data_IF_512761091311
#
_entry.id   IF_512761091311
#
_cell.length_a   1.000
_cell.length_b   1.000
_cell.length_c   1.000
_cell.angle_alpha   90.00
_cell.angle_beta   90.00
_cell.angle_gamma   90.00
#
_symmetry.space_group_name_H-M   'P 1'
#
loop_
_entity.id
_entity.type
_entity.pdbx_description
1 polymer ?
#
# COMPACT_ATOMS: atom_id res chain seq x y z
N UNK A 1 22.07 -46.94 -19.17
CA UNK A 1 22.22 -46.07 -18.67
C UNK A 1 22.17 -44.20 -18.66
N UNK A 2 20.94 -44.72 -17.51
CA UNK A 2 20.17 -43.35 -17.67
C UNK A 2 21.26 -42.12 -17.24
N UNK A 3 21.51 -40.79 -17.67
CA UNK A 3 22.34 -40.02 -17.67
C UNK A 3 21.72 -38.37 -17.36
N UNK A 4 20.15 -38.24 -16.94
CA UNK A 4 19.45 -37.34 -17.35
C UNK A 4 18.87 -37.66 -15.94
N UNK A 5 18.90 -37.85 -15.12
CA UNK A 5 18.04 -38.35 -13.52
C UNK A 5 18.82 -37.52 -12.20
N UNK A 6 20.08 -36.46 -12.23
CA UNK A 6 20.57 -35.62 -11.54
C UNK A 6 20.94 -34.20 -11.71
N UNK A 7 19.77 -33.44 -12.32
CA UNK A 7 20.56 -32.23 -12.46
C UNK A 7 18.91 -31.56 -11.24
N UNK A 8 20.06 -31.38 -10.19
CA UNK A 8 19.35 -30.99 -9.05
C UNK A 8 18.25 -30.13 -9.11
N UNK A 9 17.08 -29.85 -8.93
CA UNK A 9 15.99 -28.78 -8.62
C UNK A 9 16.96 -28.21 -7.28
N UNK A 10 17.47 -26.83 -7.79
CA UNK A 10 17.85 -25.71 -7.11
C UNK A 10 16.63 -24.57 -7.67
N UNK A 11 16.29 -24.27 -6.74
CA UNK A 11 16.43 -24.11 -4.86
C UNK A 11 15.63 -25.32 -4.36
N UNK A 12 16.16 -25.50 -3.54
CA UNK A 12 15.66 -26.91 -2.64
C UNK A 12 13.87 -27.23 -2.20
N UNK A 13 13.51 -25.92 -2.65
CA UNK A 13 12.23 -25.67 -2.65
C UNK A 13 11.73 -24.66 -3.23
N UNK A 14 10.10 -24.78 -3.95
CA UNK A 14 10.16 -23.58 -4.78
C UNK A 14 10.12 -22.16 -4.13
N UNK A 15 10.36 -21.16 -4.97
CA UNK A 15 11.16 -20.09 -4.14
C UNK A 15 9.66 -18.96 -4.29
N UNK A 16 9.48 -18.26 -3.40
CA UNK A 16 8.04 -17.25 -3.30
C UNK A 16 7.87 -16.70 -4.28
N UNK A 17 9.00 -15.91 -4.96
CA UNK A 17 8.58 -15.10 -5.95
C UNK A 17 8.45 -16.08 -7.60
N UNK A 18 8.41 -16.94 -7.10
CA UNK A 18 7.87 -18.03 -8.84
C UNK A 18 7.04 -18.87 -8.17
N UNK A 19 5.89 -18.55 -7.13
CA UNK A 19 5.20 -19.73 -6.74
C UNK A 19 3.66 -19.13 -6.46
N UNK A 20 2.97 -19.40 -7.72
CA UNK A 20 1.61 -18.80 -7.99
C UNK A 20 0.65 -19.07 -6.55
N UNK A 21 1.13 -20.55 -5.61
CA UNK A 21 0.31 -20.22 -4.73
C UNK A 21 0.66 -19.68 -3.02
N UNK A 22 1.67 -19.20 -3.57
CA UNK A 22 2.73 -18.97 -2.48
C UNK A 22 2.26 -17.04 -2.54
N UNK A 23 1.53 -16.42 -2.32
CA UNK A 23 1.43 -15.01 -2.58
C UNK A 23 1.05 -14.05 -1.27
N UNK A 24 1.73 -15.07 -0.13
CA UNK A 24 2.32 -14.83 1.19
C UNK A 24 2.77 -15.78 2.21
N UNK A 25 3.80 -15.77 3.04
CA UNK A 25 4.26 -16.81 3.15
C UNK A 25 4.98 -16.30 4.63
N UNK A 26 4.87 -16.40 6.07
CA UNK A 26 5.43 -16.95 7.26
C UNK A 26 5.05 -15.19 8.20
N UNK A 27 3.73 -15.96 8.90
CA UNK A 27 2.89 -16.88 9.67
C UNK A 27 3.60 -18.14 9.97
N UNK A 28 4.62 -18.56 10.97
CA UNK A 28 5.41 -19.50 10.74
C UNK A 28 5.22 -20.50 11.53
N UNK A 29 5.93 -21.93 11.09
CA UNK A 29 7.18 -22.68 11.78
C UNK A 29 8.07 -23.45 11.25
N UNK A 30 9.47 -23.80 11.54
CA UNK A 30 10.20 -22.88 12.37
C UNK A 30 11.81 -23.73 11.55
N UNK A 31 12.79 -23.68 11.70
CA UNK A 31 14.36 -23.70 11.34
C UNK A 31 15.50 -22.93 12.28
N UNK A 32 16.80 -23.56 12.53
CA UNK A 32 17.95 -23.35 12.50
C UNK A 32 18.61 -21.82 12.20
N UNK A 33 19.38 -20.73 12.77
CA UNK A 33 19.95 -19.59 12.51
C UNK A 33 21.17 -19.50 12.05
N UNK A 34 21.90 -18.93 12.17
CA UNK A 34 23.17 -18.14 11.74
C UNK A 34 23.83 -17.34 11.20
N UNK A 35 24.50 -16.57 11.11
CA UNK A 35 24.89 -14.92 10.58
C UNK A 35 26.49 -15.74 10.24
N UNK A 36 26.84 -15.22 9.15
CA UNK A 36 28.68 -15.19 8.08
C UNK A 36 29.12 -13.94 8.42
N UNK A 37 30.54 -13.97 8.36
CA UNK A 37 31.35 -12.81 8.42
C UNK A 37 32.71 -13.25 7.59
N UNK A 38 32.91 -12.28 7.27
CA UNK A 38 33.79 -12.00 5.60
C UNK A 38 35.06 -12.61 6.33
N UNK A 39 35.63 -12.74 7.62
CA UNK A 39 37.02 -12.79 8.15
C UNK A 39 37.03 -13.81 9.48
N UNK A 40 37.62 -14.02 9.84
CA UNK A 40 37.71 -15.12 11.44
C UNK A 40 37.80 -13.48 12.65
N UNK A 41 38.50 -12.73 11.62
CA UNK A 41 38.80 -11.81 12.62
C UNK A 41 37.16 -10.84 13.24
N UNK A 42 36.78 -10.70 12.06
CA UNK A 42 34.98 -10.03 11.80
C UNK A 42 34.25 -10.91 12.54
N UNK A 43 34.34 -12.46 12.49
CA UNK A 43 33.68 -13.17 13.89
C UNK A 43 33.64 -13.15 14.95
N UNK A 44 35.06 -12.63 15.42
CA UNK A 44 35.04 -12.83 16.81
C UNK A 44 34.37 -11.41 17.34
N UNK A 45 34.28 -10.87 16.74
CA UNK A 45 33.55 -9.21 16.89
C UNK A 45 32.03 -8.90 17.62
N UNK A 46 31.68 -10.32 17.12
CA UNK A 46 30.00 -10.41 17.61
C UNK A 46 29.06 -9.24 16.94
N UNK A 47 29.56 -8.49 16.46
CA UNK A 47 29.12 -6.87 16.40
C UNK A 47 28.79 -6.70 14.46
N UNK A 48 27.56 -6.81 14.28
CA UNK A 48 26.25 -7.33 13.26
C UNK A 48 26.86 -5.75 12.30
N UNK A 49 27.30 -4.79 12.51
CA UNK A 49 27.25 -3.51 12.23
C UNK A 49 28.62 -3.26 11.58
N UNK A 50 28.72 -3.34 10.26
CA UNK A 50 29.69 -3.41 9.21
C UNK A 50 29.46 -3.09 7.80
N UNK A 51 28.75 -2.45 7.26
CA UNK A 51 27.80 -1.98 5.91
C UNK A 51 29.20 -1.13 5.48
N UNK A 52 29.83 -1.56 3.96
CA UNK A 52 30.65 -0.48 3.09
C UNK A 52 29.45 -0.15 2.48
N UNK A 53 28.67 0.11 2.10
CA UNK A 53 27.11 -0.16 1.20
C UNK A 53 27.32 1.65 0.65
N UNK A 54 26.94 1.44 -0.64
CA UNK A 54 26.83 3.28 -1.08
C UNK A 54 25.52 3.59 -0.62
N UNK A 55 25.29 4.85 -0.40
CA UNK A 55 24.30 5.61 0.41
C UNK A 55 23.20 5.30 -1.60
N UNK A 56 21.97 5.73 -1.18
CA UNK A 56 20.91 5.49 -2.13
C UNK A 56 19.91 6.42 -1.65
N UNK A 57 18.74 6.86 -2.53
CA UNK A 57 18.05 7.93 -2.60
C UNK A 57 16.80 7.24 -3.05
N UNK A 58 15.76 7.39 -1.73
CA UNK A 58 14.43 6.48 -1.45
C UNK A 58 13.18 7.99 -1.34
N UNK A 59 12.40 8.01 -1.73
CA UNK A 59 11.84 7.19 -3.39
C UNK A 59 13.10 6.91 -4.66
N UNK A 60 13.39 5.65 -5.23
CA UNK A 60 13.98 6.11 -6.02
C UNK A 60 13.84 4.11 -6.98
N UNK A 61 14.45 4.89 -8.71
CA UNK A 61 15.04 3.48 -9.23
C UNK A 61 16.15 3.11 -9.28
N UNK A 62 16.82 1.99 -9.19
CA UNK A 62 18.37 1.83 -8.91
C UNK A 62 18.98 2.14 -9.95
N UNK A 63 18.10 2.14 -11.11
CA UNK A 63 18.72 1.90 -12.36
C UNK A 63 19.22 3.70 -12.85
N UNK A 64 18.30 4.47 -12.64
CA UNK A 64 18.40 6.29 -12.53
C UNK A 64 19.74 6.51 -11.22
N UNK A 65 19.99 5.48 -10.20
CA UNK A 65 21.00 6.00 -9.68
C UNK A 65 22.77 5.40 -9.88
N UNK A 66 22.57 4.82 -11.22
CA UNK A 66 23.78 4.12 -11.87
C UNK A 66 23.61 2.28 -11.48
N UNK A 67 22.52 1.53 -10.76
CA UNK A 67 22.83 0.09 -10.44
C UNK A 67 21.71 -0.17 -11.53
N UNK A 68 22.53 -1.43 -12.16
CA UNK A 68 21.62 -2.17 -13.29
C UNK A 68 21.61 -1.63 -14.44
N UNK A 69 20.77 -1.96 -15.68
CA UNK A 69 20.17 -1.66 -17.14
C UNK A 69 18.80 -1.39 -16.75
N UNK A 70 18.26 -0.03 -17.54
CA UNK A 70 16.82 -0.02 -18.30
C UNK A 70 16.77 -1.21 -18.79
N UNK A 71 15.81 -1.37 -19.34
CA UNK A 71 14.93 -2.16 -20.46
C UNK A 71 13.98 -1.78 -20.74
N UNK A 72 13.38 -1.37 -22.01
CA UNK A 72 12.41 -0.70 -22.70
C UNK A 72 11.88 -2.08 -23.67
N UNK A 73 10.91 -2.23 -23.35
CA UNK A 73 10.09 -3.66 -24.30
C UNK A 73 8.16 -2.89 -24.26
N UNK A 74 7.73 -3.23 -25.42
CA UNK A 74 6.39 -2.69 -25.65
C UNK A 74 5.42 -4.40 -25.67
N UNK A 75 6.08 -5.00 -26.09
CA UNK A 75 5.05 -6.57 -25.89
C UNK A 75 6.31 -7.78 -25.36
N UNK A 76 7.25 -7.70 -25.84
CA UNK A 76 8.08 -8.50 -25.24
C UNK A 76 9.09 -8.53 -24.02
N UNK A 77 8.35 -9.52 -23.13
CA UNK A 77 9.22 -9.82 -22.18
C UNK A 77 10.94 -9.26 -22.00
N UNK A 78 11.79 -9.01 -21.41
CA UNK A 78 12.98 -8.61 -21.33
C UNK A 78 13.53 -9.59 -20.52
N UNK A 79 12.87 -11.33 -20.47
CA UNK A 79 13.32 -12.35 -19.89
C UNK A 79 12.31 -13.61 -20.30
N UNK A 80 13.10 -14.53 -20.19
CA UNK A 80 12.56 -15.78 -21.26
C UNK A 80 10.94 -16.09 -20.36
N UNK A 81 10.06 -16.16 -21.13
CA UNK A 81 8.53 -16.41 -20.82
C UNK A 81 8.40 -17.92 -20.48
N UNK A 82 8.19 -18.23 -19.52
CA UNK A 82 8.00 -19.66 -18.44
C UNK A 82 7.18 -19.72 -17.45
N UNK A 83 6.30 -19.12 -17.52
CA UNK A 83 5.47 -18.70 -16.19
C UNK A 83 5.10 -19.89 -15.30
N UNK A 84 5.38 -20.26 -14.25
CA UNK A 84 5.50 -18.76 -13.29
C UNK A 84 6.96 -18.08 -13.06
N UNK A 85 7.95 -18.69 -13.88
CA UNK A 85 9.48 -18.94 -13.86
C UNK A 85 9.82 -17.67 -14.38
N UNK A 86 10.48 -16.68 -13.83
CA UNK A 86 11.37 -15.75 -13.93
C UNK A 86 12.86 -16.00 -14.32
N UNK A 87 14.03 -15.27 -14.40
CA UNK A 87 15.45 -15.63 -14.87
C UNK A 87 15.96 -15.70 -13.77
N UNK A 88 16.86 -16.63 -13.70
CA UNK A 88 17.37 -17.24 -12.25
C UNK A 88 18.60 -16.00 -12.35
N UNK A 89 19.11 -15.16 -13.25
CA UNK A 89 19.30 -13.81 -13.42
C UNK A 89 18.42 -13.15 -12.67
N UNK A 90 18.53 -12.36 -11.65
CA UNK A 90 17.40 -11.75 -11.33
C UNK A 90 18.17 -10.39 -10.27
N UNK A 91 18.06 -9.04 -10.69
CA UNK A 91 18.67 -8.50 -10.37
C UNK A 91 17.99 -7.94 -9.29
N UNK A 92 18.82 -7.71 -7.69
CA UNK A 92 18.37 -7.51 -6.46
C UNK A 92 18.53 -6.28 -5.89
N UNK A 93 18.51 -5.63 -5.31
CA UNK A 93 18.16 -4.15 -4.60
C UNK A 93 18.21 -4.70 -2.72
N UNK A 94 19.15 -4.87 -2.32
CA UNK A 94 19.04 -4.33 -0.85
C UNK A 94 19.10 -3.31 -0.37
N UNK A 95 18.47 -3.42 1.06
CA UNK A 95 18.72 -1.70 1.27
C UNK A 95 18.40 -2.22 2.63
N UNK A 96 18.96 -0.95 3.41
CA UNK A 96 19.24 -1.11 5.06
C UNK A 96 18.78 0.54 5.63
N UNK A 97 18.21 0.51 6.59
CA UNK A 97 18.26 1.87 7.43
C UNK A 97 18.02 1.96 8.81
N UNK A 98 19.00 2.37 9.59
CA UNK A 98 18.37 2.65 11.19
C UNK A 98 17.19 4.16 11.29
N UNK A 99 16.21 3.60 12.04
CA UNK A 99 15.17 4.57 12.61
C UNK A 99 14.62 5.01 13.77
N UNK A 100 14.20 5.68 14.41
CA UNK A 100 13.67 5.65 15.78
C UNK A 100 12.20 6.09 15.36
N UNK A 101 11.24 5.41 16.48
CA UNK A 101 9.73 5.58 16.69
C UNK A 101 10.00 7.01 17.65
N UNK A 102 9.10 8.36 17.02
CA UNK A 102 8.71 8.83 17.90
C UNK A 102 8.67 8.96 19.54
N UNK A 103 9.17 9.53 20.50
CA UNK A 103 8.20 8.97 22.22
C UNK A 103 6.78 9.63 22.06
N UNK A 104 6.82 10.33 21.80
CA UNK A 104 5.28 10.83 21.78
C UNK A 104 4.14 9.76 21.56
N UNK A 105 4.66 8.72 20.95
CA UNK A 105 3.65 7.60 20.58
C UNK A 105 3.29 6.36 21.54
N UNK A 106 2.19 6.53 21.90
CA UNK A 106 1.34 5.53 22.93
C UNK A 106 1.89 3.99 22.77
N UNK A 107 2.42 3.53 24.19
CA UNK A 107 2.57 2.39 24.14
C UNK A 107 1.79 1.04 23.63
N UNK A 108 0.63 1.74 23.66
CA UNK A 108 -0.60 1.13 22.86
C UNK A 108 -1.44 0.86 21.68
N UNK A 109 -0.29 1.81 21.06
CA UNK A 109 -0.48 2.09 19.61
C UNK A 109 0.25 0.80 18.59
N UNK A 110 -0.76 0.68 17.81
CA UNK A 110 -0.24 -0.32 16.66
C UNK A 110 0.61 0.48 15.15
N UNK A 111 1.96 -0.44 15.92
CA UNK A 111 2.77 0.68 14.53
C UNK A 111 3.08 -0.07 12.97
N UNK A 112 2.43 0.60 12.21
CA UNK A 112 2.21 0.01 10.99
C UNK A 112 3.94 0.50 10.28
N UNK A 113 4.32 -0.37 9.22
CA UNK A 113 5.62 0.03 7.71
C UNK A 113 4.69 0.16 6.65
N UNK A 114 4.55 1.41 6.01
CA UNK A 114 3.83 1.29 5.10
C UNK A 114 4.64 1.60 3.76
N UNK A 115 4.97 0.92 2.73
CA UNK A 115 5.58 1.48 1.29
C UNK A 115 4.61 1.50 0.18
N UNK A 116 4.27 2.62 -0.23
CA UNK A 116 3.64 3.12 -1.29
C UNK A 116 3.64 2.22 -2.49
N UNK A 117 5.17 1.73 -3.04
CA UNK A 117 5.18 1.00 -3.94
C UNK A 117 6.82 0.53 -4.02
N UNK A 118 6.99 -0.62 -4.48
CA UNK A 118 8.15 -1.37 -4.96
C UNK A 118 7.85 -2.08 -5.52
N UNK A 119 8.91 -2.06 -6.66
CA UNK A 119 8.74 -3.17 -8.05
C UNK A 119 9.80 -3.93 -7.99
N UNK A 120 9.69 -4.99 -7.91
CA UNK A 120 8.55 -5.64 -8.23
C UNK A 120 8.19 -6.58 -7.29
N UNK A 121 9.04 -7.01 -6.13
CA UNK A 121 8.60 -7.85 -5.08
C UNK A 121 9.68 -8.02 -4.07
N UNK A 122 9.60 -7.63 -2.88
CA UNK A 122 10.20 -7.86 -1.90
C UNK A 122 9.86 -8.27 -0.59
N UNK A 123 10.78 -8.24 0.09
CA UNK A 123 10.74 -9.21 1.86
C UNK A 123 11.13 -7.51 2.65
N UNK A 124 10.89 -7.97 4.00
CA UNK A 124 10.82 -6.89 4.61
C UNK A 124 11.00 -7.60 6.19
N UNK A 125 12.75 -6.94 6.77
CA UNK A 125 12.68 -7.17 8.05
C UNK A 125 12.94 -6.02 9.03
N UNK A 126 12.65 -6.21 10.20
CA UNK A 126 13.06 -5.23 11.35
C UNK A 126 13.50 -6.01 12.70
N UNK A 127 14.61 -5.05 13.05
CA UNK A 127 15.79 -5.56 13.70
C UNK A 127 16.33 -6.78 13.61
N UNK A 128 16.50 -7.56 12.57
CA UNK A 128 16.81 -8.40 11.77
C UNK A 128 15.86 -9.69 11.66
N UNK A 129 14.58 -9.95 12.37
CA UNK A 129 13.15 -10.43 12.33
C UNK A 129 12.48 -9.72 10.85
N UNK A 130 12.43 -11.29 10.18
CA UNK A 130 11.61 -11.32 8.92
C UNK A 130 10.08 -10.52 9.56
N UNK A 131 9.08 -9.72 8.91
CA UNK A 131 8.62 -9.51 8.77
C UNK A 131 7.10 -9.55 7.75
N UNK A 132 7.31 -9.78 6.36
CA UNK A 132 7.36 -10.12 5.62
C UNK A 132 7.52 -10.55 4.29
N UNK A 133 6.39 -10.55 3.28
CA UNK A 133 7.09 -10.51 1.80
C UNK A 133 5.62 -9.43 0.91
N UNK A 134 5.99 -8.73 0.18
CA UNK A 134 4.85 -8.70 -0.84
C UNK A 134 4.99 -8.53 -2.41
N UNK A 135 4.36 -8.69 -3.16
CA UNK A 135 4.09 -8.53 -4.32
C UNK A 135 3.21 -7.59 -5.21
N UNK A 136 2.83 -6.46 -6.11
CA UNK A 136 2.12 -5.71 -6.57
C UNK A 136 2.69 -3.95 -7.11
N UNK A 137 3.22 -3.82 -7.82
CA UNK A 137 4.34 -2.76 -7.64
C UNK A 137 3.65 -1.39 -7.87
N UNK A 138 2.44 -1.48 -8.13
CA UNK A 138 1.56 -0.33 -7.90
C UNK A 138 0.29 -0.11 -6.79
N UNK A 139 0.46 -1.06 -5.87
CA UNK A 139 -0.53 -0.95 -4.91
C UNK A 139 0.64 -0.87 -3.49
N UNK A 140 0.22 -0.14 -2.57
CA UNK A 140 0.35 0.34 -1.29
C UNK A 140 1.10 -0.92 -0.51
N UNK A 141 1.36 -1.05 0.34
CA UNK A 141 1.59 -2.71 1.09
C UNK A 141 2.28 -2.10 2.78
N UNK A 142 1.35 -2.83 3.70
CA UNK A 142 1.11 -2.26 5.05
C UNK A 142 1.52 -3.76 6.12
N UNK A 143 2.59 -3.51 6.88
CA UNK A 143 3.02 -4.39 7.51
C UNK A 143 3.09 -3.84 9.24
N UNK A 144 2.11 -4.74 10.16
CA UNK A 144 2.21 -4.28 11.54
C UNK A 144 3.58 -4.44 11.92
N UNK A 145 4.00 -3.75 12.38
CA UNK A 145 5.89 -4.15 13.12
C UNK A 145 6.02 -3.62 14.53
N UNK A 146 4.78 -3.42 15.05
CA UNK A 146 4.73 -3.38 16.88
C UNK A 146 5.60 -4.18 17.60
N UNK A 147 5.39 -5.74 17.23
CA UNK A 147 5.93 -6.55 17.87
C UNK A 147 7.88 -6.90 18.10
N UNK A 148 7.93 -6.10 16.44
CA UNK A 148 9.35 -6.26 16.15
C UNK A 148 10.38 -5.45 16.54
N UNK A 149 9.59 -3.97 16.79
CA UNK A 149 10.10 -2.92 17.36
C UNK A 149 10.52 -3.28 19.24
N UNK A 150 11.89 -2.46 19.31
CA UNK A 150 12.40 -2.17 20.73
C UNK A 150 12.40 -0.80 20.85
N UNK A 151 11.23 -0.49 22.26
CA UNK A 151 10.88 1.02 22.17
C UNK A 151 12.18 1.51 23.06
N UNK A 152 12.05 2.88 22.61
CA UNK A 152 13.21 4.09 23.12
C UNK A 152 14.56 3.68 22.68
N UNK A 153 14.49 2.68 21.75
CA UNK A 153 15.90 2.58 21.05
C UNK A 153 15.99 2.97 19.22
N UNK A 154 17.24 2.52 19.01
CA UNK A 154 17.45 2.79 17.38
C UNK A 154 16.55 1.61 16.97
N UNK A 155 16.13 1.07 16.41
CA UNK A 155 15.64 -0.10 15.68
C UNK A 155 15.75 -0.21 13.92
N UNK A 156 16.59 -0.97 13.40
CA UNK A 156 16.87 -1.30 11.88
C UNK A 156 15.69 -1.89 10.94
N UNK A 157 15.52 -0.90 10.21
CA UNK A 157 14.58 -1.79 8.75
C UNK A 157 15.89 -2.10 7.79
N UNK A 158 15.48 -3.33 7.10
CA UNK A 158 16.02 -4.00 5.97
C UNK A 158 14.66 -4.53 4.61
N UNK A 159 14.95 -4.53 3.20
CA UNK A 159 14.40 -4.73 2.37
C UNK A 159 15.29 -5.56 1.48
N UNK A 160 14.59 -6.68 0.77
CA UNK A 160 15.10 -7.12 -0.25
C UNK A 160 14.06 -7.09 -1.16
N UNK A 161 14.19 -6.34 -2.74
CA UNK A 161 13.95 -5.89 -3.45
C UNK A 161 13.81 -6.87 -4.78
N UNK A 162 13.53 -7.54 -5.31
CA UNK A 162 13.62 -8.28 -6.55
C UNK A 162 13.15 -7.78 -7.93
N UNK A 163 13.97 -7.40 -8.90
CA UNK A 163 13.53 -6.84 -10.35
C UNK A 163 12.46 -7.89 -10.73
N UNK A 164 12.41 -9.26 -11.08
CA UNK A 164 11.66 -10.23 -11.27
C UNK A 164 10.75 -10.89 -10.33
N UNK A 165 9.48 -10.71 -10.40
CA UNK A 165 8.70 -11.74 -9.66
C UNK A 165 7.98 -12.45 -11.05
N UNK A 166 7.10 -13.92 -10.24
CA UNK A 166 5.88 -14.17 -11.26
C UNK A 166 4.69 -12.90 -10.93
N UNK A 167 4.87 -12.08 -10.73
CA UNK A 167 4.10 -10.63 -10.44
C UNK A 167 4.11 -9.97 -11.57
N UNK A 168 5.30 -9.75 -12.38
CA UNK A 168 5.98 -9.66 -13.52
C UNK A 168 5.49 -9.84 -14.76
N UNK A 169 4.61 -11.06 -14.59
CA UNK A 169 3.78 -11.72 -15.73
C UNK A 169 2.59 -10.61 -16.11
N UNK A 170 1.95 -10.09 -15.09
CA UNK A 170 1.21 -9.28 -14.89
C UNK A 170 0.93 -7.67 -15.26
N UNK A 171 2.36 -7.44 -14.94
CA UNK A 171 2.83 -6.22 -15.25
C UNK A 171 3.54 -5.63 -16.66
N UNK A 172 3.47 -6.23 -17.41
CA UNK A 172 3.68 -6.10 -19.12
C UNK A 172 2.81 -4.77 -19.63
N UNK A 173 3.26 -3.58 -19.26
CA UNK A 173 2.98 -2.01 -20.07
C UNK A 173 4.18 -2.04 -20.76
N UNK A 174 3.29 -1.40 -21.83
CA UNK A 174 4.18 -0.77 -22.63
C UNK A 174 4.87 0.09 -22.22
N UNK A 175 6.35 0.05 -21.44
CA UNK A 175 6.87 1.51 -20.50
C UNK A 175 8.41 0.90 -20.24
N UNK A 176 9.44 1.49 -19.51
CA UNK A 176 10.94 1.04 -19.08
C UNK A 176 10.71 -0.06 -17.80
N UNK A 177 10.96 -1.10 -18.21
CA UNK A 177 11.28 -1.67 -16.89
C UNK A 177 12.50 -1.22 -15.84
N UNK A 178 12.03 -1.02 -14.51
CA UNK A 178 12.94 -0.10 -13.73
C UNK A 178 12.26 -0.76 -12.20
N UNK A 179 13.68 -0.92 -11.11
CA UNK A 179 12.99 -1.69 -10.23
C UNK A 179 13.58 -1.03 -8.61
N UNK A 180 13.19 -0.78 -8.07
CA UNK A 180 13.63 -0.40 -6.06
C UNK A 180 12.25 -0.07 -5.41
N UNK A 181 12.50 0.37 -4.84
CA UNK A 181 11.60 1.50 -3.32
C UNK A 181 11.18 3.13 -4.17
N UNK A 182 10.06 3.00 -5.06
CA UNK A 182 10.12 3.90 -6.15
C UNK A 182 8.90 4.75 -5.39
N UNK A 183 8.24 4.89 -4.68
CA UNK A 183 7.33 5.65 -3.60
C UNK A 183 7.42 5.58 -2.37
N UNK A 184 6.88 6.82 -1.37
CA UNK A 184 7.48 7.02 -0.31
C UNK A 184 7.22 5.60 0.31
N UNK A 185 8.33 5.65 2.00
CA UNK A 185 8.19 4.94 2.58
C UNK A 185 7.83 5.41 4.07
N UNK A 186 6.64 5.06 4.62
CA UNK A 186 6.02 6.29 6.24
C UNK A 186 5.82 4.92 7.23
N UNK A 187 6.10 5.72 8.28
CA UNK A 187 6.12 4.84 9.91
C UNK A 187 4.47 5.23 10.17
N UNK A 188 3.50 4.72 10.26
CA UNK A 188 2.35 5.03 10.91
C UNK A 188 1.76 4.32 12.54
N UNK A 189 1.38 5.51 13.08
CA UNK A 189 0.90 4.93 14.39
C UNK A 189 -0.58 5.07 14.23
N UNK A 190 -1.23 3.78 14.25
CA UNK A 190 -2.64 3.67 14.48
C UNK A 190 -3.24 3.16 15.98
N UNK A 191 -4.07 4.07 16.73
CA UNK A 191 -4.36 3.56 18.41
C UNK A 191 -5.51 2.01 18.08
N UNK A 192 -5.32 1.15 19.14
CA UNK A 192 -5.91 0.43 18.94
C UNK A 192 -7.58 -0.07 18.75
N UNK A 193 -8.00 1.14 19.23
CA UNK A 193 -9.47 1.46 18.37
C UNK A 193 -9.45 2.93 17.80
N UNK A 194 -9.47 2.36 16.62
CA UNK A 194 -9.28 2.95 15.23
C UNK A 194 -10.53 3.24 13.96
N UNK A 195 -10.83 3.91 13.27
CA UNK A 195 -11.14 3.63 11.96
C UNK A 195 -10.05 3.00 11.23
N UNK A 196 -10.17 1.96 10.59
CA UNK A 196 -9.03 1.72 9.32
C UNK A 196 -10.03 1.12 7.83
N UNK A 197 -11.24 1.73 7.72
CA UNK A 197 -11.82 1.79 6.61
C UNK A 197 -12.86 2.65 6.60
N UNK A 198 -13.10 3.19 5.25
CA UNK A 198 -15.03 4.13 5.26
C UNK A 198 -15.24 4.30 4.33
N UNK A 199 -16.44 3.96 4.06
CA UNK A 199 -17.19 4.03 2.69
C UNK A 199 -18.18 5.61 2.55
N UNK A 200 -18.06 6.49 2.04
CA UNK A 200 -19.06 7.63 1.04
C UNK A 200 -19.60 6.93 -0.02
N UNK A 201 -21.00 7.52 0.23
CA UNK A 201 -21.97 6.65 -0.80
C UNK A 201 -22.55 8.10 -1.03
N UNK A 202 -22.87 8.25 -2.27
CA UNK A 202 -23.92 9.84 -2.77
C UNK A 202 -25.04 8.59 -3.35
N UNK A 203 -26.37 9.21 -2.81
CA UNK A 203 -27.65 8.37 -3.68
C UNK A 203 -28.55 9.64 -4.18
N UNK A 204 -28.30 10.04 -5.57
CA UNK A 204 -29.21 11.08 -6.28
C UNK A 204 -30.38 10.76 -6.50
N UNK A 205 -31.88 11.72 -6.01
CA UNK A 205 -33.18 11.32 -6.53
C UNK A 205 -33.47 11.20 -8.27
N UNK A 206 -34.73 10.68 -8.34
CA UNK A 206 -34.61 10.57 -10.04
C UNK A 206 -34.86 11.76 -10.21
N UNK A 207 -35.56 13.26 -9.46
CA UNK A 207 -35.73 14.38 -10.22
C UNK A 207 -34.53 15.11 -10.18
N UNK A 208 -32.95 14.90 -10.03
CA UNK A 208 -31.86 15.59 -9.76
C UNK A 208 -32.06 16.98 -8.65
N UNK A 209 -33.06 16.71 -7.53
CA UNK A 209 -33.32 17.72 -7.02
C UNK A 209 -33.00 17.85 -5.69
N UNK A 210 -32.65 16.48 -4.82
CA UNK A 210 -32.29 16.17 -3.50
C UNK A 210 -30.92 15.14 -3.76
N UNK A 211 -30.01 15.06 -2.82
CA UNK A 211 -29.30 13.56 -2.71
C UNK A 211 -28.87 13.46 -1.13
N UNK A 212 -28.76 11.97 -1.01
CA UNK A 212 -28.33 11.67 0.31
C UNK A 212 -26.63 11.11 0.41
N UNK A 213 -26.01 11.93 1.49
CA UNK A 213 -24.87 11.62 1.70
C UNK A 213 -24.81 10.29 3.45
N UNK A 214 -24.04 9.54 2.54
CA UNK A 214 -24.08 8.01 3.74
C UNK A 214 -22.84 7.87 4.00
N UNK A 215 -22.31 7.84 5.29
CA UNK A 215 -21.31 6.94 5.38
C UNK A 215 -21.19 5.89 6.78
N UNK A 216 -20.52 4.99 6.36
CA UNK A 216 -19.85 3.83 7.21
C UNK A 216 -18.16 3.40 7.39
N UNK A 217 -17.95 3.14 8.66
CA UNK A 217 -16.72 2.83 9.30
C UNK A 217 -16.61 1.42 9.47
N UNK A 218 -15.36 1.22 8.88
CA UNK A 218 -15.15 -0.24 9.79
C UNK A 218 -14.11 0.60 10.84
N UNK A 219 -14.15 -0.36 12.29
CA UNK A 219 -13.03 0.22 13.42
C UNK A 219 -12.42 -1.35 13.32
N UNK A 220 -10.82 -1.52 14.01
CA UNK A 220 -10.45 -1.86 14.40
C UNK A 220 -10.80 -1.93 16.11
N UNK A 221 -10.31 -2.76 16.75
CA UNK A 221 -10.31 -2.81 18.38
C UNK A 221 -12.23 -2.69 18.88
N UNK A 222 -12.12 -1.79 20.01
CA UNK A 222 -13.65 -1.51 20.35
C UNK A 222 -14.09 -0.30 19.64
N UNK A 223 -15.30 -0.66 18.99
CA UNK A 223 -16.41 0.05 18.77
C UNK A 223 -16.68 1.17 19.62
N UNK A 224 -17.03 2.40 19.56
CA UNK A 224 -17.23 3.52 20.36
C UNK A 224 -18.59 4.40 19.46
N UNK A 225 -18.58 5.98 19.94
CA UNK A 225 -19.25 6.84 19.19
C UNK A 225 -18.56 7.30 18.27
N UNK A 226 -18.63 8.00 17.00
CA UNK A 226 -17.83 8.72 16.13
C UNK A 226 -18.74 10.44 15.94
N UNK A 227 -18.21 11.23 16.09
CA UNK A 227 -18.58 12.58 15.67
C UNK A 227 -18.60 12.92 14.03
N UNK A 228 -19.25 12.51 13.73
CA UNK A 228 -19.34 12.91 11.84
C UNK A 228 -20.13 14.37 11.48
N UNK A 229 -19.52 15.06 10.86
CA UNK A 229 -19.45 16.55 10.55
C UNK A 229 -19.84 17.03 9.61
N UNK A 230 -21.15 17.11 8.88
CA UNK A 230 -20.57 17.77 7.05
C UNK A 230 -20.98 19.03 6.72
N UNK A 231 -19.53 19.54 6.26
CA UNK A 231 -19.69 20.81 5.96
C UNK A 231 -20.22 21.25 4.09
N UNK A 232 -21.18 22.21 3.61
CA UNK A 232 -21.13 22.78 2.91
C UNK A 232 -19.73 23.45 1.81
N UNK A 233 -19.96 23.51 0.42
CA UNK A 233 -18.88 23.89 -0.46
C UNK A 233 -18.30 25.12 0.31
N UNK A 234 -19.26 26.01 0.92
CA UNK A 234 -18.71 27.34 1.47
C UNK A 234 -17.78 27.29 2.58
N UNK A 235 -17.85 25.81 3.06
CA UNK A 235 -17.87 25.51 4.67
C UNK A 235 -18.47 25.80 5.70
N UNK A 236 -19.40 26.18 5.54
CA UNK A 236 -20.43 26.43 6.56
C UNK A 236 -21.05 25.29 7.09
N UNK A 237 -21.50 24.71 8.42
CA UNK A 237 -21.93 23.52 9.07
C UNK A 237 -23.46 22.99 8.65
N UNK A 238 -23.60 22.32 8.14
CA UNK A 238 -24.97 21.82 7.45
C UNK A 238 -25.64 20.31 8.88
N UNK A 239 -24.36 19.73 9.17
CA UNK A 239 -25.16 18.97 10.30
C UNK A 239 -23.60 18.78 11.14
N UNK A 240 -23.79 18.47 12.47
CA UNK A 240 -23.00 17.58 12.89
C UNK A 240 -23.62 17.14 14.18
N UNK A 241 -23.25 15.44 14.10
CA UNK A 241 -24.22 14.43 15.25
C UNK A 241 -22.92 13.54 15.45
N UNK A 242 -23.22 12.66 17.00
CA UNK A 242 -22.48 11.96 17.43
C UNK A 242 -23.19 10.10 17.17
N UNK A 243 -22.72 9.23 15.93
CA UNK A 243 -23.60 8.31 15.70
C UNK A 243 -22.68 7.20 16.50
N UNK A 244 -23.08 6.18 16.44
CA UNK A 244 -22.57 4.89 16.66
C UNK A 244 -21.65 4.34 15.85
N UNK A 245 -19.88 3.71 15.67
CA UNK A 245 -19.43 3.31 14.89
C UNK A 245 -20.08 2.37 13.66
N UNK A 246 -20.77 1.52 14.72
CA UNK A 246 -21.83 0.29 14.07
C UNK A 246 -22.90 0.55 13.55
N UNK A 247 -23.53 1.96 13.23
CA UNK A 247 -24.36 2.74 12.26
C UNK A 247 -24.10 3.18 11.51
N UNK A 248 -25.14 3.59 10.22
CA UNK A 248 -24.78 4.48 9.36
C UNK A 248 -25.05 5.89 9.38
N UNK A 249 -24.90 6.73 9.31
CA UNK A 249 -24.36 8.21 9.00
C UNK A 249 -25.26 8.57 7.94
N UNK A 250 -26.43 9.16 8.04
CA UNK A 250 -27.04 9.23 6.67
C UNK A 250 -27.98 11.13 6.73
N UNK A 251 -27.38 11.56 5.48
CA UNK A 251 -27.72 13.08 5.56
C UNK A 251 -28.56 13.77 4.26
N UNK A 252 -29.85 13.98 4.15
CA UNK A 252 -30.21 14.37 3.17
C UNK A 252 -30.41 15.87 2.84
N UNK A 253 -29.64 15.91 1.59
CA UNK A 253 -29.37 17.64 1.25
C UNK A 253 -30.38 17.68 -0.07
N UNK A 254 -31.30 18.73 -0.04
CA UNK A 254 -32.15 19.56 -0.81
C UNK A 254 -32.07 21.12 -1.22
N UNK A 255 -33.11 21.58 -1.70
CA UNK A 255 -32.91 22.94 -1.91
C UNK A 255 -31.59 23.48 -2.23
N UNK A 256 -31.35 24.86 -1.77
CA UNK A 256 -30.38 25.96 -1.90
C UNK A 256 -29.08 24.98 -1.43
N UNK A 257 -29.08 24.25 -0.27
CA UNK A 257 -28.10 23.11 0.40
C UNK A 257 -27.33 21.94 -1.13
N UNK A 258 -27.80 22.06 -1.80
CA UNK A 258 -27.89 20.36 -2.62
C UNK A 258 -27.47 20.91 -4.01
N UNK A 259 -26.20 20.65 -4.09
CA UNK A 259 -25.02 20.98 -5.32
C UNK A 259 -24.43 19.79 -5.88
N UNK A 260 -24.62 19.65 -7.20
CA UNK A 260 -24.20 18.42 -8.27
C UNK A 260 -22.91 18.52 -8.46
N UNK A 261 -21.90 17.55 -8.09
CA UNK A 261 -20.37 17.39 -8.83
C UNK A 261 -19.90 17.53 -10.19
N UNK A 262 -19.52 17.62 -10.79
CA UNK A 262 -19.23 17.37 -12.41
C UNK A 262 -18.02 17.66 -12.56
N UNK A 263 -17.07 17.77 -13.90
CA UNK A 263 -15.48 18.11 -14.31
C UNK A 263 -16.35 19.58 -14.66
N UNK A 264 -17.03 20.38 -14.64
CA UNK A 264 -17.35 21.76 -15.21
C UNK A 264 -17.89 22.43 -14.23
N UNK A 265 -18.07 21.68 -13.04
CA UNK A 265 -18.92 22.44 -11.30
C UNK A 265 -18.46 21.52 -10.62
N UNK A 266 -17.10 21.63 -10.29
CA UNK A 266 -16.27 20.28 -9.54
C UNK A 266 -16.90 20.67 -7.46
N UNK A 267 -18.06 20.89 -7.51
CA UNK A 267 -18.74 21.58 -6.14
C UNK A 267 -18.63 20.26 -4.98
N UNK A 268 -17.36 20.66 -4.03
CA UNK A 268 -17.16 19.38 -2.92
C UNK A 268 -18.06 20.05 -1.78
N UNK A 269 -18.80 19.28 -1.02
CA UNK A 269 -18.77 18.88 0.32
C UNK A 269 -17.22 18.06 1.30
N UNK A 270 -17.30 18.87 2.34
CA UNK A 270 -16.53 18.04 3.65
C UNK A 270 -17.47 17.17 4.53
N UNK A 271 -16.66 15.97 4.59
CA UNK A 271 -16.66 15.09 5.64
C UNK A 271 -15.89 14.79 6.60
N UNK A 272 -16.13 15.78 8.14
CA UNK A 272 -15.12 15.29 9.01
C UNK A 272 -15.72 14.23 10.06
N UNK A 273 -14.63 13.23 10.26
CA UNK A 273 -15.40 12.14 11.12
C UNK A 273 -14.32 12.24 12.14
N UNK A 274 -14.57 12.18 13.59
CA UNK A 274 -13.66 12.21 14.45
C UNK A 274 -14.17 11.02 15.44
N UNK A 275 -13.31 10.35 16.18
CA UNK A 275 -13.63 8.95 16.47
C UNK A 275 -12.17 8.58 17.55
N UNK A 276 -11.97 8.66 18.68
CA UNK A 276 -10.70 8.44 19.64
C UNK A 276 -10.01 9.39 19.58
N UNK A 277 -10.04 11.05 19.28
CA UNK A 277 -9.61 11.86 19.56
C UNK A 277 -8.80 12.02 17.57
N UNK A 278 -8.56 11.46 16.89
CA UNK A 278 -8.53 11.09 15.05
C UNK A 278 -9.40 11.75 14.22
N UNK A 279 -9.46 12.47 13.40
CA UNK A 279 -10.24 12.94 12.62
C UNK A 279 -9.58 12.83 10.94
N UNK A 280 -10.63 12.52 10.28
CA UNK A 280 -10.86 12.59 8.92
C UNK A 280 -11.29 13.30 8.28
N UNK A 281 -10.59 13.77 7.41
CA UNK A 281 -10.99 14.33 6.28
C UNK A 281 -11.17 14.03 4.96
N UNK A 282 -12.54 13.70 4.20
CA UNK A 282 -13.03 13.31 2.95
C UNK A 282 -14.28 14.52 1.99
N UNK A 283 -13.28 14.70 1.10
CA UNK A 283 -14.36 16.02 -0.07
C UNK A 283 -15.56 14.77 -0.41
N UNK A 284 -16.37 15.31 -0.77
CA UNK A 284 -17.50 14.51 -0.91
C UNK A 284 -17.82 15.03 -2.16
N UNK A 285 -18.41 14.93 -3.54
CA UNK A 285 -18.83 15.20 -4.70
C UNK A 285 -20.43 14.16 -5.14
N UNK A 286 -21.61 15.10 -4.88
CA UNK A 286 -22.74 14.52 -4.78
C UNK A 286 -22.72 14.07 -6.53
N UNK A 287 -22.66 13.21 -7.13
CA UNK A 287 -22.95 12.96 -8.64
C UNK A 287 -23.53 11.58 -8.56
N UNK A 288 -24.19 11.61 -9.83
CA UNK A 288 -24.99 10.17 -9.83
C UNK A 288 -24.00 9.38 -11.75
N UNK A 289 -23.56 8.38 -11.73
CA UNK A 289 -23.33 8.16 -13.16
C UNK A 289 -24.20 6.34 -13.30
N UNK A 290 -24.62 6.65 -14.61
CA UNK A 290 -25.46 5.69 -15.11
C UNK A 290 -25.30 5.57 -16.56
N UNK A 291 -25.89 4.22 -17.03
CA UNK A 291 -26.29 3.72 -18.60
C UNK A 291 -27.75 4.10 -18.63
N UNK A 292 -28.23 4.81 -19.80
CA UNK A 292 -29.37 4.51 -20.43
C UNK A 292 -29.27 4.19 -21.88
N UNK A 293 -29.72 3.23 -22.19
CA UNK A 293 -29.40 2.75 -23.54
C UNK A 293 -28.61 2.75 -24.18
N UNK A 294 -27.48 3.17 -25.00
CA UNK A 294 -26.35 3.21 -25.58
C UNK A 294 -25.09 4.61 -25.13
N UNK A 295 -26.29 5.36 -23.99
CA UNK A 295 -25.75 6.84 -23.37
C UNK A 295 -24.77 6.47 -21.80
N UNK A 296 -23.91 6.63 -22.18
CA UNK A 296 -23.05 7.26 -20.09
C UNK A 296 -23.68 8.62 -19.98
N UNK A 297 -24.19 8.45 -18.70
CA UNK A 297 -24.75 9.80 -18.54
C UNK A 297 -23.98 10.23 -17.12
N UNK A 298 -23.83 11.38 -16.69
CA UNK A 298 -23.19 12.01 -15.43
C UNK A 298 -24.14 13.03 -14.81
N UNK A 299 -25.08 12.45 -13.62
CA UNK A 299 -26.36 13.55 -13.63
C UNK A 299 -27.31 13.96 -14.63
N UNK A 300 -27.54 12.60 -15.20
CA UNK A 300 -28.80 12.56 -16.15
C UNK A 300 -28.43 13.97 -17.46
N UNK A 301 -27.10 13.46 -18.11
CA UNK A 301 -26.76 14.39 -19.16
C UNK A 301 -25.66 13.51 -19.61
N UNK A 302 -25.84 13.46 -20.99
CA UNK A 302 -24.53 12.64 -22.09
C UNK A 302 -22.98 13.22 -21.87
N UNK A 303 -22.20 12.49 -21.76
CA UNK A 303 -20.70 12.46 -21.67
C UNK A 303 -20.42 12.38 -23.22
N UNK A 304 -19.99 13.63 -23.41
CA UNK A 304 -18.93 13.45 -24.87
C UNK A 304 -17.90 13.69 -24.43
N UNK A 305 -16.96 12.15 -24.43
CA UNK A 305 -15.13 11.97 -24.37
C UNK A 305 -14.47 12.62 -25.32
N UNK A 306 -13.93 13.82 -25.01
CA UNK A 306 -12.79 14.08 -25.88
C UNK A 306 -12.10 13.42 -26.23
N UNK A 307 -11.18 13.54 -26.77
CA UNK A 307 -9.74 12.83 -27.48
C UNK A 307 -9.06 13.92 -27.46
N UNK A 308 -8.02 13.34 -26.06
CA UNK A 308 -6.94 14.09 -25.77
C UNK A 308 -5.90 13.92 -26.80
#
# INVERSE_FOLDING_TARGET
MDLISSLGVFPASLPDWTNLNVLHRNTLPPRAHFYSYASEEAALSFNPNVTSWDDIEVPGMWQRQGYGIPHYTNIDYPFPVTPPNVSYINPTGSYWREFEVPEDWDDGQQIRLRFEGVDSAFHVWVNGEEVGYSQGSRNSHEFDITDYLTPGEANSLAARVYQWSDGSYIEDQDQWWMSGIFRDVNLLPFPRSSIVDYFVNTEIDDSYESGTVKFNATIQGEAGNMTVKLLSPGGDTLDETSVSSSEVYEHKLDGDEFHLWSAETPTLYTLLVTFNGRTISQRVGLRRVEISGSNFLVNGKAVTRYKA
#
